data_IF_702771175970
#
_entry.id   IF_702771175970
#
_cell.length_a   1.000
_cell.length_b   1.000
_cell.length_c   1.000
_cell.angle_alpha   90.00
_cell.angle_beta   90.00
_cell.angle_gamma   90.00
#
_symmetry.space_group_name_H-M   'P 1'
#
loop_
_entity.id
_entity.type
_entity.pdbx_description
1 polymer ?
#
# COMPACT_ATOMS: atom_id res chain seq x y z
N UNK A 1 -16.76 54.01 -18.30
CA UNK A 1 -15.44 54.42 -18.61
C UNK A 1 -14.56 53.48 -19.27
N UNK A 2 -14.58 53.81 -20.67
CA UNK A 2 -14.07 52.24 -21.53
C UNK A 2 -12.17 52.50 -21.52
N UNK A 3 -11.15 51.63 -21.21
CA UNK A 3 -10.25 51.55 -21.82
C UNK A 3 -9.30 50.65 -22.34
N UNK A 4 -9.78 49.93 -23.56
CA UNK A 4 -8.73 48.84 -24.11
C UNK A 4 -7.95 49.08 -25.05
N UNK A 5 -6.24 48.97 -24.82
CA UNK A 5 -5.38 49.88 -26.34
C UNK A 5 -5.04 48.31 -27.27
N UNK A 6 -5.33 48.82 -28.40
CA UNK A 6 -4.70 47.71 -29.62
C UNK A 6 -3.46 48.17 -30.49
N UNK A 7 -2.84 47.46 -30.37
CA UNK A 7 -1.30 47.87 -31.35
C UNK A 7 -1.30 46.98 -32.75
N UNK A 8 -1.17 48.13 -33.29
CA UNK A 8 -1.33 48.01 -34.86
C UNK A 8 -0.04 46.80 -35.27
N UNK A 9 -0.64 46.06 -36.39
CA UNK A 9 0.07 44.76 -37.41
C UNK A 9 0.18 45.99 -38.41
N UNK A 10 1.63 46.05 -38.62
CA UNK A 10 1.87 46.69 -40.18
C UNK A 10 2.72 45.25 -40.94
N UNK A 11 2.58 44.89 -41.57
CA UNK A 11 3.20 43.88 -42.61
C UNK A 11 3.54 44.94 -43.72
N UNK A 12 4.96 44.34 -44.03
CA UNK A 12 5.24 44.89 -45.92
C UNK A 12 5.99 43.82 -45.86
N UNK A 13 6.30 43.49 -47.69
CA UNK A 13 6.32 42.59 -48.33
C UNK A 13 7.77 42.36 -48.81
N UNK A 14 8.56 41.16 -49.06
CA UNK A 14 9.73 40.29 -50.02
C UNK A 14 10.11 41.48 -50.41
N UNK A 15 11.87 40.54 -50.24
CA UNK A 15 12.38 39.88 -51.80
C UNK A 15 13.33 38.80 -51.10
N UNK A 16 13.24 38.12 -52.33
CA UNK A 16 14.11 37.11 -52.42
C UNK A 16 15.36 36.90 -53.16
N UNK A 17 16.87 36.71 -52.64
CA UNK A 17 17.85 36.09 -53.52
C UNK A 17 19.25 36.52 -53.14
N UNK A 18 20.05 35.73 -52.85
CA UNK A 18 21.63 35.94 -52.73
C UNK A 18 21.74 35.10 -51.52
N UNK A 19 22.33 33.87 -51.73
CA UNK A 19 23.04 32.70 -51.11
C UNK A 19 24.52 32.86 -51.10
N UNK A 20 25.34 32.75 -49.74
CA UNK A 20 26.32 32.97 -50.36
C UNK A 20 26.91 32.02 -48.51
N UNK A 21 27.50 30.66 -48.70
CA UNK A 21 27.60 30.18 -48.06
C UNK A 21 28.61 30.64 -46.93
N UNK A 22 28.93 30.45 -45.53
CA UNK A 22 30.19 29.88 -44.85
C UNK A 22 29.80 29.59 -43.12
N UNK A 23 30.38 28.60 -43.16
CA UNK A 23 30.29 27.61 -41.81
C UNK A 23 30.08 28.20 -40.23
N UNK A 24 29.23 27.63 -39.52
CA UNK A 24 29.47 27.24 -38.13
C UNK A 24 29.12 28.34 -37.57
N UNK A 25 27.91 28.01 -37.02
CA UNK A 25 26.94 28.09 -35.31
C UNK A 25 26.16 27.36 -35.08
N UNK A 26 26.77 26.66 -34.02
CA UNK A 26 25.67 25.56 -33.17
C UNK A 26 25.06 26.40 -32.63
N UNK A 27 23.66 25.85 -32.93
CA UNK A 27 22.27 26.60 -31.93
C UNK A 27 22.55 26.36 -30.80
N UNK A 28 22.08 26.93 -29.80
CA UNK A 28 22.00 26.66 -28.44
C UNK A 28 20.92 25.88 -28.49
N UNK A 29 21.82 24.24 -27.87
CA UNK A 29 20.25 23.38 -27.69
C UNK A 29 19.68 23.91 -26.59
N UNK A 30 18.20 23.69 -26.96
CA UNK A 30 17.02 23.91 -25.66
C UNK A 30 17.84 23.14 -24.09
N UNK A 31 17.87 24.04 -23.36
CA UNK A 31 18.25 23.81 -22.13
C UNK A 31 16.81 23.28 -22.21
N UNK A 32 16.86 21.80 -21.57
CA UNK A 32 15.68 21.36 -21.04
C UNK A 32 16.11 21.77 -19.41
N UNK A 33 15.64 22.32 -18.80
CA UNK A 33 15.60 23.29 -17.49
C UNK A 33 14.94 22.28 -16.70
N UNK A 34 16.11 20.95 -16.09
CA UNK A 34 15.73 19.73 -15.37
C UNK A 34 14.91 20.38 -13.96
N UNK A 35 13.73 20.77 -13.58
CA UNK A 35 12.94 20.94 -12.91
C UNK A 35 13.61 19.97 -11.44
N UNK A 36 14.70 20.22 -11.22
CA UNK A 36 15.47 20.11 -10.08
C UNK A 36 14.62 20.00 -8.77
N UNK A 37 14.01 18.70 -8.31
CA UNK A 37 13.47 18.78 -7.14
C UNK A 37 14.37 18.63 -5.70
N UNK A 38 14.64 19.37 -4.96
CA UNK A 38 15.42 19.62 -3.62
C UNK A 38 14.98 18.20 -2.98
N UNK A 39 15.09 17.16 -3.23
CA UNK A 39 14.92 16.10 -1.91
C UNK A 39 16.50 16.44 -0.87
N UNK A 40 15.69 16.14 0.15
CA UNK A 40 16.82 16.15 1.72
C UNK A 40 17.78 14.84 1.70
N UNK A 41 18.94 14.85 1.23
CA UNK A 41 19.80 13.85 1.67
C UNK A 41 19.82 14.06 2.92
N UNK A 42 18.89 13.26 3.32
CA UNK A 42 19.50 12.90 4.82
C UNK A 42 20.16 11.66 5.23
N UNK A 43 21.01 11.21 6.43
CA UNK A 43 22.48 10.88 6.78
C UNK A 43 21.77 9.50 6.86
N UNK A 44 20.40 9.10 6.79
CA UNK A 44 19.62 7.67 6.21
C UNK A 44 19.49 7.62 4.67
N UNK A 45 19.75 8.22 3.70
CA UNK A 45 19.18 8.10 2.69
C UNK A 45 19.39 6.75 1.91
N UNK A 46 20.57 6.37 2.19
CA UNK A 46 21.99 5.32 1.52
C UNK A 46 19.86 3.92 1.74
N UNK A 47 20.87 3.78 3.53
CA UNK A 47 20.15 2.77 4.12
C UNK A 47 18.24 2.47 3.78
N UNK A 48 17.47 3.86 3.61
CA UNK A 48 16.18 3.79 3.44
C UNK A 48 15.97 3.47 1.89
N UNK A 49 16.74 3.78 1.10
CA UNK A 49 16.40 3.21 -0.24
C UNK A 49 17.27 1.60 -0.53
N UNK A 50 18.11 1.27 0.56
CA UNK A 50 18.07 -0.16 0.22
C UNK A 50 17.05 -0.86 1.47
N UNK A 51 16.73 -0.72 2.23
CA UNK A 51 15.77 -0.92 2.80
C UNK A 51 14.59 -1.35 2.21
N UNK A 52 13.99 -0.09 1.45
CA UNK A 52 13.13 -0.22 0.37
C UNK A 52 12.90 -1.22 -0.70
N UNK A 53 14.29 -1.09 -1.19
CA UNK A 53 14.27 -2.71 -2.22
C UNK A 53 14.59 -3.62 -1.79
N UNK A 54 14.97 -4.12 -0.09
CA UNK A 54 14.67 -5.47 0.24
C UNK A 54 13.96 -5.69 0.27
N UNK A 55 12.92 -4.39 0.88
CA UNK A 55 11.03 -5.23 0.82
C UNK A 55 10.42 -4.98 -0.54
N UNK A 56 10.78 -4.35 -1.63
CA UNK A 56 10.35 -4.81 -2.59
C UNK A 56 10.64 -5.89 -3.36
N UNK A 57 11.47 -6.84 -3.31
CA UNK A 57 12.35 -8.04 -3.67
C UNK A 57 11.51 -8.86 -4.12
N UNK A 58 11.43 -9.51 -5.38
CA UNK A 58 11.06 -10.13 -6.45
C UNK A 58 10.69 -11.44 -5.33
N UNK A 59 8.92 -11.76 -5.76
CA UNK A 59 8.53 -12.80 -5.13
C UNK A 59 8.06 -12.85 -3.81
N UNK A 60 8.81 -11.85 -2.96
CA UNK A 60 8.20 -11.45 -1.49
C UNK A 60 7.50 -10.16 -0.59
N UNK A 61 6.40 -10.49 -0.46
CA UNK A 61 5.37 -9.28 -0.31
C UNK A 61 5.67 -8.87 1.48
N UNK A 62 4.71 -8.33 2.06
CA UNK A 62 4.74 -7.45 3.63
C UNK A 62 3.34 -8.48 3.89
N UNK A 63 3.69 -9.20 5.09
CA UNK A 63 2.71 -9.50 5.92
C UNK A 63 2.28 -8.29 7.23
N UNK A 64 1.01 -8.08 7.31
CA UNK A 64 0.03 -7.33 7.94
C UNK A 64 -0.28 -7.87 9.25
N UNK A 65 -0.06 -7.67 10.56
CA UNK A 65 -0.42 -8.21 11.82
C UNK A 65 -0.35 -6.64 12.61
N UNK A 66 -0.54 -5.46 12.26
CA UNK A 66 -0.94 -4.18 13.24
C UNK A 66 -2.35 -4.22 13.50
N UNK A 67 -3.34 -4.84 13.47
CA UNK A 67 -4.57 -4.64 13.86
C UNK A 67 -4.55 -4.23 15.66
N UNK A 68 -4.92 -3.60 15.80
CA UNK A 68 -5.08 -2.76 17.33
C UNK A 68 -5.86 -4.11 18.09
N UNK A 69 -5.86 -3.88 18.58
CA UNK A 69 -6.14 -4.75 20.59
C UNK A 69 -8.09 -4.95 19.99
N UNK A 70 -8.85 -3.62 19.93
CA UNK A 70 -10.18 -3.57 19.41
C UNK A 70 -10.12 -4.67 18.23
N UNK A 71 -9.53 -4.56 17.08
CA UNK A 71 -9.61 -4.93 15.66
C UNK A 71 -9.67 -6.28 16.13
N UNK A 72 -8.36 -6.67 16.61
CA UNK A 72 -7.74 -8.17 17.02
C UNK A 72 -9.12 -8.99 18.12
N UNK A 73 -9.63 -8.00 18.53
CA UNK A 73 -10.11 -8.54 19.76
C UNK A 73 -11.87 -9.21 18.80
N UNK A 74 -12.32 -8.16 17.39
CA UNK A 74 -13.19 -9.14 16.92
C UNK A 74 -12.99 -10.19 16.32
N UNK A 75 -11.66 -10.23 15.77
CA UNK A 75 -11.13 -11.75 15.14
C UNK A 75 -11.32 -12.72 15.63
N UNK A 76 -10.88 -12.63 17.07
CA UNK A 76 -10.56 -13.56 18.58
C UNK A 76 -12.06 -14.25 18.72
N UNK A 77 -12.99 -12.80 18.75
CA UNK A 77 -14.66 -13.58 19.08
C UNK A 77 -14.94 -14.44 18.03
N UNK A 78 -14.45 -13.83 16.54
CA UNK A 78 -15.01 -14.67 15.49
C UNK A 78 -15.17 -16.28 15.77
N UNK A 79 -13.97 -16.72 16.68
CA UNK A 79 -13.53 -17.93 17.01
C UNK A 79 -14.10 -18.39 18.27
N UNK A 80 -14.63 -17.66 18.92
CA UNK A 80 -15.00 -17.77 20.29
C UNK A 80 -13.60 -17.78 21.15
N UNK A 81 -12.91 -17.27 21.02
CA UNK A 81 -11.80 -16.84 22.34
C UNK A 81 -11.72 -15.02 22.86
N UNK A 82 -11.38 -14.88 23.94
CA UNK A 82 -11.12 -13.94 24.59
C UNK A 82 -10.26 -12.82 24.02
N UNK A 83 -10.36 -11.65 24.34
CA UNK A 83 -9.43 -10.71 23.75
C UNK A 83 -8.69 -10.12 24.65
N UNK A 84 -7.49 -11.26 25.26
CA UNK A 84 -6.68 -11.15 26.30
C UNK A 84 -5.71 -10.88 25.41
N UNK A 85 -4.16 -10.53 26.46
CA UNK A 85 -2.52 -9.78 25.95
C UNK A 85 -2.31 -11.93 25.24
N UNK A 86 -2.70 -12.61 25.97
CA UNK A 86 -2.29 -14.02 25.95
C UNK A 86 -2.39 -14.45 24.37
N UNK A 87 -3.67 -14.35 24.00
CA UNK A 87 -4.31 -14.94 23.46
C UNK A 87 -3.91 -14.18 22.01
N UNK A 88 -3.81 -12.77 22.06
CA UNK A 88 -3.07 -12.40 20.75
C UNK A 88 -1.86 -12.11 20.92
N UNK A 89 -0.90 -12.43 21.91
CA UNK A 89 0.40 -12.97 21.60
C UNK A 89 0.09 -14.09 20.71
N UNK A 90 -0.01 -15.37 21.51
CA UNK A 90 -0.41 -16.57 20.31
C UNK A 90 -0.70 -16.66 19.13
N UNK A 91 -1.67 -15.83 19.18
CA UNK A 91 -1.70 -15.40 17.55
C UNK A 91 -0.88 -14.78 16.83
N UNK A 92 -0.05 -13.79 17.14
CA UNK A 92 0.83 -13.81 16.26
C UNK A 92 2.13 -14.22 16.56
N UNK A 93 2.23 -15.05 17.59
CA UNK A 93 3.36 -15.94 17.92
C UNK A 93 3.22 -16.95 16.63
N UNK A 94 1.92 -17.35 16.54
CA UNK A 94 1.74 -18.49 15.42
C UNK A 94 1.86 -18.44 13.82
N UNK A 95 1.74 -16.99 13.78
CA UNK A 95 2.03 -15.92 12.00
C UNK A 95 3.55 -16.55 12.04
N UNK A 96 4.30 -15.94 13.10
CA UNK A 96 5.48 -15.04 12.75
C UNK A 96 6.72 -16.14 13.00
N UNK A 97 6.02 -17.85 13.54
CA UNK A 97 7.23 -18.82 13.91
C UNK A 97 6.46 -19.93 13.04
N UNK A 98 5.73 -19.44 11.94
CA UNK A 98 5.68 -20.51 10.55
C UNK A 98 6.98 -20.75 9.34
N UNK A 99 7.35 -21.63 9.58
CA UNK A 99 8.06 -21.67 9.04
C UNK A 99 8.72 -21.91 7.29
N UNK A 100 9.68 -21.31 6.87
CA UNK A 100 9.72 -20.70 5.39
C UNK A 100 8.97 -19.36 5.47
N UNK A 101 8.74 -18.84 6.40
CA UNK A 101 8.27 -17.47 6.02
C UNK A 101 8.97 -16.30 5.62
N UNK A 102 10.55 -16.14 5.53
CA UNK A 102 11.17 -15.71 5.06
C UNK A 102 10.92 -15.75 3.00
N UNK A 103 10.38 -16.67 3.08
CA UNK A 103 10.76 -17.27 0.97
C UNK A 103 9.73 -16.39 0.50
N UNK A 104 8.34 -15.79 1.15
CA UNK A 104 7.60 -15.18 0.73
C UNK A 104 7.22 -13.67 1.66
N UNK A 105 8.05 -13.73 2.45
CA UNK A 105 7.55 -12.73 2.79
C UNK A 105 8.83 -11.55 3.52
N UNK A 106 8.90 -10.20 3.00
CA UNK A 106 10.32 -9.36 3.18
C UNK A 106 10.07 -8.29 4.12
N UNK A 107 8.75 -7.80 4.34
CA UNK A 107 8.95 -7.61 5.95
C UNK A 107 7.35 -7.47 6.86
N UNK A 108 7.21 -7.02 7.45
CA UNK A 108 6.06 -7.20 8.71
C UNK A 108 5.82 -6.00 9.29
N UNK A 109 4.37 -5.78 9.08
CA UNK A 109 4.31 -4.76 10.27
C UNK A 109 3.29 -4.95 11.43
N UNK A 110 4.40 -4.55 12.36
CA UNK A 110 3.33 -4.84 14.05
C UNK A 110 2.46 -3.49 14.64
N UNK A 111 1.88 -4.10 15.28
CA UNK A 111 1.25 -3.25 16.26
C UNK A 111 1.94 -2.78 17.61
N UNK A 112 1.80 -1.80 17.82
CA UNK A 112 2.43 -1.38 19.23
C UNK A 112 3.25 -2.13 20.32
N UNK A 113 2.02 -3.29 20.78
CA UNK A 113 1.72 -4.25 21.73
C UNK A 113 2.38 -5.53 21.00
N UNK A 114 2.76 -5.91 19.82
CA UNK A 114 3.62 -7.11 19.02
C UNK A 114 4.80 -6.56 19.21
N UNK A 115 5.31 -5.56 18.78
CA UNK A 115 6.64 -5.32 18.98
C UNK A 115 7.81 -5.43 20.18
N UNK A 116 6.94 -5.33 21.26
CA UNK A 116 7.88 -6.07 22.39
C UNK A 116 7.39 -6.96 23.15
N UNK A 117 6.17 -7.94 22.64
CA UNK A 117 5.98 -9.23 22.65
C UNK A 117 7.20 -10.13 22.30
N UNK A 118 6.98 -11.29 23.02
CA UNK A 118 8.43 -12.19 23.15
C UNK A 118 7.45 -13.92 22.81
N UNK A 119 7.54 -14.82 22.12
CA UNK A 119 7.30 -16.35 21.74
C UNK A 119 7.25 -16.58 23.15
N UNK A 120 6.72 -17.74 23.26
CA UNK A 120 6.18 -18.33 24.85
C UNK A 120 7.94 -18.99 24.96
N UNK A 121 8.52 -18.85 24.03
CA UNK A 121 10.09 -19.55 24.67
C UNK A 121 11.11 -18.39 24.92
N UNK A 122 10.76 -16.75 24.65
CA UNK A 122 11.50 -15.89 25.25
C UNK A 122 12.24 -15.26 24.33
N UNK A 123 11.74 -15.64 23.37
CA UNK A 123 12.97 -15.38 21.88
C UNK A 123 11.87 -13.98 21.18
N UNK A 124 11.86 -12.95 21.36
CA UNK A 124 11.55 -11.59 20.76
C UNK A 124 11.02 -11.72 19.68
N UNK A 125 10.06 -11.43 19.17
CA UNK A 125 9.24 -11.43 17.84
C UNK A 125 9.90 -10.47 16.80
N UNK A 126 10.34 -9.62 17.25
CA UNK A 126 11.62 -8.87 16.06
C UNK A 126 12.74 -9.54 15.67
N UNK A 127 13.43 -10.50 16.87
CA UNK A 127 14.30 -11.69 16.41
C UNK A 127 13.76 -12.63 15.57
N UNK A 128 12.85 -13.13 15.74
CA UNK A 128 11.95 -13.97 14.95
C UNK A 128 11.75 -13.83 13.39
N UNK A 129 11.53 -12.33 13.04
CA UNK A 129 11.54 -11.68 11.48
C UNK A 129 13.23 -11.64 11.20
N UNK A 130 14.03 -11.32 12.07
CA UNK A 130 15.33 -11.02 11.54
C UNK A 130 16.06 -12.23 11.02
N UNK A 131 16.03 -13.32 12.01
CA UNK A 131 15.99 -14.60 11.44
C UNK A 131 15.71 -15.47 9.92
N UNK A 132 14.58 -14.95 9.67
CA UNK A 132 13.87 -15.45 8.41
C UNK A 132 14.10 -14.59 7.49
N UNK A 133 14.91 -13.53 7.46
CA UNK A 133 15.19 -12.06 6.57
C UNK A 133 14.44 -11.11 6.31
N UNK A 134 13.35 -11.00 6.97
CA UNK A 134 11.95 -10.01 7.25
C UNK A 134 12.39 -9.11 8.07
N UNK A 135 12.29 -8.00 7.20
CA UNK A 135 12.35 -6.31 8.13
C UNK A 135 10.97 -6.39 8.85
N UNK A 136 11.36 -5.80 10.19
CA UNK A 136 10.06 -5.89 11.11
C UNK A 136 9.89 -4.28 10.98
N UNK A 137 8.65 -3.89 10.93
CA UNK A 137 8.04 -2.97 10.62
C UNK A 137 7.10 -2.18 11.88
N UNK A 138 6.39 -0.76 11.96
CA UNK A 138 5.59 -0.70 13.02
C UNK A 138 4.74 0.27 12.47
N UNK A 139 3.15 0.07 13.01
CA UNK A 139 2.25 1.17 12.72
C UNK A 139 2.20 1.92 13.80
N UNK A 140 2.55 3.26 13.50
CA UNK A 140 2.97 5.06 14.10
C UNK A 140 1.38 5.33 14.24
N UNK A 141 0.72 5.29 13.42
CA UNK A 141 -0.34 6.00 13.42
C UNK A 141 -1.29 6.05 14.43
N UNK A 142 -2.25 6.64 14.88
CA UNK A 142 -2.88 6.31 16.33
C UNK A 142 -4.64 6.01 15.75
N UNK A 143 -5.15 6.01 14.77
CA UNK A 143 -6.69 5.76 14.23
C UNK A 143 -6.67 7.54 13.47
N UNK A 144 -8.17 7.02 13.39
CA UNK A 144 -8.23 8.35 11.96
C UNK A 144 -9.44 8.91 13.19
N UNK A 145 -9.48 10.22 12.61
CA UNK A 145 -10.04 11.34 12.95
C UNK A 145 -10.89 11.87 12.44
N UNK A 146 -12.44 12.53 12.98
CA UNK A 146 -12.97 13.58 12.11
C UNK A 146 -12.74 14.71 11.80
N UNK A 147 -12.89 15.00 10.26
CA UNK A 147 -12.17 16.64 9.90
C UNK A 147 -12.89 17.49 10.28
N UNK A 148 -12.96 18.62 10.97
CA UNK A 148 -13.90 19.30 11.50
C UNK A 148 -14.50 20.27 10.22
N UNK A 149 -15.24 20.51 10.05
CA UNK A 149 -16.10 21.26 8.80
C UNK A 149 -17.18 20.94 7.54
N UNK A 150 -16.49 19.88 7.91
CA UNK A 150 -17.18 18.45 6.90
C UNK A 150 -18.44 17.87 7.08
N UNK A 151 -18.90 18.31 8.56
CA UNK A 151 -19.92 17.67 9.05
C UNK A 151 -21.41 17.54 8.92
N UNK A 152 -21.08 18.84 7.48
CA UNK A 152 -23.09 19.45 7.70
C UNK A 152 -23.07 19.60 6.30
N UNK A 153 -22.41 18.58 5.32
CA UNK A 153 -22.32 18.83 4.04
C UNK A 153 -22.76 17.00 3.30
N UNK A 154 -23.62 16.53 3.44
CA UNK A 154 -24.25 14.83 3.74
C UNK A 154 -23.92 13.70 5.03
N UNK A 155 -24.87 13.19 5.22
CA UNK A 155 -24.58 12.38 6.72
C UNK A 155 -23.84 11.20 6.77
N UNK A 156 -22.46 11.55 5.85
CA UNK A 156 -21.61 10.41 6.17
C UNK A 156 -20.08 10.89 6.03
N UNK A 157 -19.72 12.07 7.23
CA UNK A 157 -18.29 12.22 7.43
C UNK A 157 -17.89 11.56 8.42
N UNK A 158 -16.46 11.18 8.54
CA UNK A 158 -15.54 11.99 7.76
C UNK A 158 -14.48 11.36 6.92
N UNK A 159 -14.12 12.50 6.70
CA UNK A 159 -12.69 11.86 5.90
C UNK A 159 -11.60 11.82 7.29
N UNK A 160 -10.96 10.58 7.48
CA UNK A 160 -10.54 9.94 8.55
C UNK A 160 -8.94 10.54 8.65
N UNK A 161 -8.08 11.12 9.09
CA UNK A 161 -6.93 11.74 9.16
C UNK A 161 -6.28 10.92 10.35
N UNK A 162 -5.07 9.68 10.39
CA UNK A 162 -4.83 9.92 11.15
C UNK A 162 -3.39 10.45 10.90
N UNK A 163 -2.36 10.40 12.17
CA UNK A 163 -1.21 10.56 11.96
C UNK A 163 -0.31 10.24 11.80
N UNK A 164 -0.29 10.48 10.24
CA UNK A 164 0.91 9.76 8.97
C UNK A 164 0.94 8.47 8.53
N UNK A 165 0.20 7.64 8.67
CA UNK A 165 0.25 5.78 7.65
C UNK A 165 -0.54 5.45 7.21
N UNK A 166 -1.94 6.10 7.58
CA UNK A 166 -3.11 5.68 7.31
C UNK A 166 -4.20 6.85 6.73
N UNK A 167 -4.62 7.27 5.35
CA UNK A 167 -5.56 7.72 4.59
C UNK A 167 -6.75 6.66 3.95
N UNK A 168 -7.76 7.35 4.40
CA UNK A 168 -8.80 6.37 3.65
C UNK A 168 -9.92 7.61 3.31
N UNK A 169 -10.18 7.63 2.45
CA UNK A 169 -10.48 8.24 1.10
C UNK A 169 -11.83 7.79 1.06
N UNK A 170 -13.19 8.52 0.87
CA UNK A 170 -14.13 8.27 0.79
C UNK A 170 -14.09 8.03 -0.93
N UNK A 171 -15.26 7.36 -1.56
CA UNK A 171 -15.30 7.68 -3.07
C UNK A 171 -15.75 8.92 -4.06
N UNK A 172 -16.04 9.73 -2.80
CA UNK A 172 -16.46 11.54 -3.43
C UNK A 172 -15.93 12.12 -2.24
N UNK A 173 -14.48 12.03 -1.89
CA UNK A 173 -13.66 12.88 -0.96
C UNK A 173 -13.94 14.52 -1.97
N UNK A 174 -13.89 15.36 -0.25
CA UNK A 174 -14.20 16.85 -0.58
C UNK A 174 -12.52 17.40 -0.80
N UNK A 175 -12.86 18.29 -1.30
CA UNK A 175 -11.26 18.86 -1.99
C UNK A 175 -10.23 19.29 -0.70
N UNK A 176 -11.33 20.11 0.33
CA UNK A 176 -10.40 19.65 1.44
C UNK A 176 -9.89 18.51 2.07
N UNK A 177 -10.42 17.44 2.28
CA UNK A 177 -10.42 16.14 2.61
C UNK A 177 -8.97 15.64 1.94
N UNK A 178 -9.20 15.60 0.79
CA UNK A 178 -8.09 14.91 -0.18
C UNK A 178 -6.65 15.70 0.14
N UNK A 179 -6.78 17.14 0.15
CA UNK A 179 -5.62 18.20 0.92
C UNK A 179 -4.73 17.85 2.01
N UNK A 180 -5.70 17.60 3.04
CA UNK A 180 -5.28 17.25 4.26
C UNK A 180 -4.64 16.43 4.73
N UNK A 181 -5.55 15.05 4.03
CA UNK A 181 -4.71 14.17 4.06
C UNK A 181 -3.51 13.42 3.34
N UNK A 182 -3.80 14.01 2.20
CA UNK A 182 -2.28 14.42 1.11
C UNK A 182 -1.46 14.88 2.11
N UNK A 183 -1.89 15.97 2.61
CA UNK A 183 -0.43 16.66 3.81
C UNK A 183 0.09 16.18 4.74
N UNK A 184 -0.73 14.96 5.67
CA UNK A 184 -0.54 14.17 6.52
C UNK A 184 0.06 13.60 6.33
N UNK A 185 0.00 12.81 5.26
CA UNK A 185 0.69 11.47 4.66
C UNK A 185 2.17 12.13 3.78
N UNK A 186 2.47 12.97 3.51
CA UNK A 186 3.61 13.88 3.24
C UNK A 186 4.16 14.22 3.80
N UNK A 187 3.50 14.89 5.53
CA UNK A 187 4.61 14.96 6.53
C UNK A 187 5.15 13.87 7.76
N UNK A 188 4.48 12.69 7.39
CA UNK A 188 4.83 11.18 8.26
C UNK A 188 5.82 10.91 7.49
N UNK A 189 5.74 10.72 5.97
CA UNK A 189 6.78 10.49 5.11
C UNK A 189 8.24 11.02 5.42
N UNK A 190 8.20 12.66 5.12
CA UNK A 190 9.13 13.09 5.45
C UNK A 190 9.89 12.64 6.99
N UNK A 191 8.86 12.93 8.11
CA UNK A 191 9.36 12.55 9.77
C UNK A 191 10.01 11.24 10.07
N UNK A 192 9.45 10.10 9.17
CA UNK A 192 9.86 8.93 9.26
C UNK A 192 11.14 8.75 8.47
N UNK A 193 11.72 9.46 7.27
CA UNK A 193 12.82 9.13 6.76
C UNK A 193 13.69 10.00 7.29
N UNK A 194 13.50 10.90 8.26
CA UNK A 194 14.42 11.72 9.38
C UNK A 194 14.74 11.07 10.23
N UNK A 195 14.07 9.96 10.31
CA UNK A 195 14.17 8.98 11.28
C UNK A 195 14.73 7.41 10.96
N UNK A 196 15.15 7.69 9.78
CA UNK A 196 15.66 6.11 9.52
C UNK A 196 14.61 5.15 8.78
N UNK A 197 13.34 5.97 8.93
CA UNK A 197 12.47 4.53 8.59
C UNK A 197 11.54 4.42 7.27
N UNK A 198 11.85 4.04 6.36
CA UNK A 198 11.13 3.29 5.50
C UNK A 198 9.48 3.66 5.44
N UNK A 199 9.34 5.31 5.01
CA UNK A 199 7.69 4.98 5.21
C UNK A 199 7.26 4.61 3.74
N UNK A 200 5.91 3.45 4.60
CA UNK A 200 4.80 2.88 4.01
C UNK A 200 3.59 4.01 3.48
N UNK A 201 3.84 4.67 2.33
CA UNK A 201 2.42 5.91 2.00
C UNK A 201 0.92 5.06 1.63
N UNK A 202 0.28 4.89 2.09
CA UNK A 202 -1.10 3.83 2.19
C UNK A 202 -2.30 5.42 2.06
N UNK A 203 -2.51 5.20 0.68
CA UNK A 203 -3.04 6.49 0.36
C UNK A 203 -4.71 5.77 -0.60
N UNK A 204 -5.56 5.24 0.61
CA UNK A 204 -6.56 4.07 0.18
C UNK A 204 -7.68 4.75 0.00
N UNK A 205 -8.60 4.38 -1.72
CA UNK A 205 -9.59 4.72 -1.60
C UNK A 205 -10.49 3.47 -0.77
N UNK A 206 -11.87 3.88 0.28
CA UNK A 206 -12.66 3.13 0.53
C UNK A 206 -13.43 2.23 -0.64
N UNK A 207 -13.55 0.81 -0.29
CA UNK A 207 -14.55 0.13 -1.36
C UNK A 207 -16.37 0.33 -1.02
N UNK A 208 -16.43 0.51 -0.04
CA UNK A 208 -17.89 0.93 0.52
C UNK A 208 -18.61 1.95 -0.43
N UNK A 209 -19.94 1.33 -0.45
CA UNK A 209 -20.47 1.94 -2.09
C UNK A 209 -21.29 1.05 -3.43
N UNK A 210 -21.90 1.74 -3.76
CA UNK A 210 -22.18 1.04 -5.46
C UNK A 210 -21.75 2.35 -6.18
N UNK A 211 -20.97 2.63 -6.26
CA UNK A 211 -19.60 2.64 -7.56
C UNK A 211 -19.37 2.24 -8.40
N UNK A 212 -19.34 2.48 -9.88
CA UNK A 212 -18.80 1.68 -10.59
C UNK A 212 -17.13 1.92 -10.56
N UNK A 213 -16.56 0.91 -11.35
CA UNK A 213 -14.95 1.01 -11.17
C UNK A 213 -14.44 2.24 -11.94
N UNK A 214 -14.87 2.56 -12.89
CA UNK A 214 -14.68 4.13 -13.44
C UNK A 214 -14.41 5.62 -12.52
N UNK A 215 -15.55 4.72 -11.35
CA UNK A 215 -15.85 6.10 -10.54
C UNK A 215 -14.68 5.65 -9.58
N UNK A 216 -14.42 5.00 -9.26
CA UNK A 216 -13.06 4.74 -8.25
C UNK A 216 -11.48 5.06 -8.92
N UNK A 217 -11.32 5.03 -10.45
CA UNK A 217 -10.26 5.55 -10.68
C UNK A 217 -10.01 6.72 -11.36
N UNK A 218 -11.05 8.02 -11.79
CA UNK A 218 -11.25 9.04 -11.33
C UNK A 218 -10.39 9.83 -9.65
N UNK A 219 -11.30 9.34 -9.06
CA UNK A 219 -11.26 9.47 -7.72
C UNK A 219 -9.48 9.09 -7.11
N UNK A 220 -9.20 7.89 -7.07
CA UNK A 220 -7.80 7.58 -6.65
C UNK A 220 -6.38 8.30 -7.83
N UNK A 221 -7.23 9.07 -9.48
CA UNK A 221 -6.32 9.49 -10.02
C UNK A 221 -6.56 11.04 -9.41
N UNK A 222 -7.07 11.67 -8.80
CA UNK A 222 -7.56 13.13 -7.94
C UNK A 222 -6.34 12.87 -6.71
N UNK A 223 -6.46 11.93 -6.04
CA UNK A 223 -6.27 11.82 -4.90
C UNK A 223 -4.75 11.19 -4.66
N UNK A 224 -4.49 10.56 -5.94
CA UNK A 224 -2.56 10.22 -5.64
C UNK A 224 -1.95 11.36 -6.39
N UNK A 225 -2.80 12.40 -7.44
CA UNK A 225 -1.73 13.58 -7.45
C UNK A 225 -1.85 14.47 -6.56
N UNK A 226 -2.73 14.65 -5.46
CA UNK A 226 -2.33 15.57 -4.68
C UNK A 226 -1.47 15.09 -3.51
N UNK A 227 -1.46 13.47 -3.28
CA UNK A 227 -0.32 12.54 -2.52
C UNK A 227 0.69 12.97 -2.81
N UNK A 228 1.66 12.69 -4.32
CA UNK A 228 2.85 12.79 -4.89
C UNK A 228 3.01 14.15 -4.80
N UNK A 229 1.86 15.57 -5.54
CA UNK A 229 2.49 16.60 -4.87
C UNK A 229 2.68 16.96 -3.91
N UNK A 230 2.08 16.22 -2.93
CA UNK A 230 2.78 17.22 -1.48
C UNK A 230 3.97 16.50 -0.74
N UNK A 231 4.29 14.43 -1.50
CA UNK A 231 5.16 14.24 -0.74
C UNK A 231 5.93 15.43 -1.19
N UNK A 232 6.37 15.42 -2.40
CA UNK A 232 7.58 16.23 -3.23
C UNK A 232 6.89 17.61 -2.35
N UNK A 233 6.43 18.63 -2.16
CA UNK A 233 6.19 19.59 -1.20
C UNK A 233 7.34 19.36 -0.11
N UNK A 234 7.25 17.67 0.58
CA UNK A 234 7.70 18.12 1.93
C UNK A 234 9.11 17.54 1.64
N UNK A 235 9.77 17.56 0.35
CA UNK A 235 11.20 16.89 -0.02
C UNK A 235 11.31 15.46 0.63
N UNK A 236 10.38 14.62 0.11
CA UNK A 236 10.52 13.46 0.57
C UNK A 236 11.15 12.36 -0.57
N UNK A 237 12.22 11.70 0.07
CA UNK A 237 13.03 10.94 -1.16
C UNK A 237 12.45 9.96 -1.15
N UNK A 238 11.75 9.75 -2.86
CA UNK A 238 10.86 8.75 -3.51
C UNK A 238 11.06 7.18 -3.62
N UNK A 239 12.78 7.60 -3.96
CA UNK A 239 13.71 6.19 -3.72
C UNK A 239 13.23 5.14 -2.40
N UNK A 240 13.31 5.96 -1.29
CA UNK A 240 13.22 5.69 0.26
C UNK A 240 11.68 5.51 0.72
N UNK A 241 10.67 5.38 -0.34
CA UNK A 241 9.44 5.10 -0.03
C UNK A 241 8.91 3.46 -0.21
N UNK A 242 7.72 3.24 0.55
CA UNK A 242 6.95 2.10 -0.48
C UNK A 242 5.41 2.58 -0.81
N UNK A 243 4.62 2.45 -1.28
CA UNK A 243 3.13 2.42 -1.55
C UNK A 243 2.49 1.11 -1.21
N UNK A 244 1.58 1.82 -0.60
CA UNK A 244 -0.33 0.45 -0.09
C UNK A 244 -1.40 1.08 -0.24
N UNK A 245 -1.66 0.91 -1.58
CA UNK A 245 -3.12 1.50 -2.15
C UNK A 245 -3.13 0.39 -2.23
N UNK A 246 -5.07 1.13 -2.17
CA UNK A 246 -5.86 -0.10 -2.88
C UNK A 246 -6.15 -0.38 -4.42
N UNK A 247 -6.48 -1.67 -4.79
CA UNK A 247 -6.34 -1.60 -5.72
C UNK A 247 -7.45 -1.26 -6.52
N UNK A 248 -8.14 -0.69 -7.69
CA UNK A 248 -8.93 -0.19 -8.84
C UNK A 248 -10.12 -1.19 -8.63
N UNK A 249 -11.15 -1.44 -7.93
CA UNK A 249 -12.37 -2.26 -7.86
C UNK A 249 -13.67 -1.55 -8.18
N UNK A 250 -14.73 -1.70 -8.44
CA UNK A 250 -15.97 -1.55 -8.10
C UNK A 250 -16.31 -1.29 -6.49
N UNK A 251 -17.14 -0.50 -6.47
CA UNK A 251 -17.76 -0.58 -5.02
C UNK A 251 -18.18 -2.00 -3.91
N UNK A 252 -18.20 -2.46 -2.94
CA UNK A 252 -18.54 -3.51 -2.34
C UNK A 252 -19.87 -3.78 -2.78
N UNK A 253 -20.81 -2.85 -2.66
CA UNK A 253 -22.59 -2.96 -3.03
C UNK A 253 -22.72 -2.98 -4.52
N UNK A 254 -21.67 -2.52 -5.32
CA UNK A 254 -22.13 -2.54 -7.38
C UNK A 254 -22.45 -3.73 -7.83
N UNK A 255 -23.75 -3.50 -8.19
CA UNK A 255 -24.28 -5.21 -8.88
C UNK A 255 -23.24 -5.57 -9.40
N UNK A 256 -22.30 -5.20 -10.48
CA UNK A 256 -21.13 -6.05 -11.46
C UNK A 256 -20.25 -6.14 -10.97
N UNK A 257 -19.47 -7.51 -10.62
CA UNK A 257 -18.37 -7.69 -10.26
C UNK A 257 -17.37 -7.74 -11.63
N UNK A 258 -16.16 -6.87 -11.16
CA UNK A 258 -15.42 -6.97 -12.11
C UNK A 258 -14.26 -8.18 -12.05
N UNK A 259 -13.88 -8.50 -13.24
CA UNK A 259 -12.95 -9.56 -13.55
C UNK A 259 -11.60 -9.29 -13.25
N UNK A 260 -10.69 -10.18 -12.94
CA UNK A 260 -9.51 -9.68 -12.02
C UNK A 260 -8.70 -9.10 -13.64
N UNK A 261 -8.62 -9.32 -14.60
CA UNK A 261 -8.39 -8.90 -15.93
C UNK A 261 -8.24 -7.30 -16.22
N UNK A 262 -10.06 -6.91 -15.93
CA UNK A 262 -10.45 -5.45 -15.58
C UNK A 262 -9.88 -4.80 -14.20
N UNK A 263 -9.71 -5.47 -13.30
CA UNK A 263 -9.16 -4.94 -12.07
C UNK A 263 -7.88 -4.60 -12.93
N UNK A 264 -6.68 -5.58 -13.05
CA UNK A 264 -5.60 -5.40 -13.42
C UNK A 264 -5.71 -4.36 -14.45
N UNK A 265 -6.75 -4.13 -15.27
CA UNK A 265 -6.33 -3.15 -16.39
C UNK A 265 -6.38 -1.62 -15.82
N UNK A 266 -7.28 -1.50 -14.81
CA UNK A 266 -7.57 -0.43 -14.25
C UNK A 266 -6.48 0.19 -13.50
N UNK A 267 -6.11 -1.14 -12.60
CA UNK A 267 -4.98 -0.66 -11.65
C UNK A 267 -3.74 -0.17 -12.42
N UNK A 268 -3.28 -0.50 -13.13
CA UNK A 268 -2.01 -0.51 -14.24
C UNK A 268 -2.20 0.88 -14.65
N UNK A 269 -4.03 1.07 -15.31
CA UNK A 269 -3.41 2.25 -15.63
C UNK A 269 -3.50 3.56 -14.84
N UNK A 270 -3.98 3.87 -13.64
CA UNK A 270 -3.46 4.45 -12.77
C UNK A 270 -2.40 4.48 -12.31
N UNK A 271 -1.49 3.66 -11.75
CA UNK A 271 -0.41 3.58 -11.62
C UNK A 271 1.07 4.45 -12.41
N UNK A 272 0.45 3.89 -14.02
CA UNK A 272 1.24 4.61 -15.10
C UNK A 272 0.94 5.52 -14.66
N UNK A 273 -0.14 6.57 -14.65
CA UNK A 273 -0.51 7.78 -14.65
C UNK A 273 0.06 8.46 -13.69
N UNK A 274 0.25 8.24 -12.23
CA UNK A 274 0.46 8.74 -10.85
C UNK A 274 1.47 8.58 -10.33
N UNK A 275 2.03 7.27 -10.43
CA UNK A 275 3.39 6.77 -9.79
C UNK A 275 4.83 6.97 -10.36
N UNK A 276 5.59 7.79 -9.88
CA UNK A 276 6.50 8.20 -10.75
C UNK A 276 7.93 7.30 -10.37
N UNK A 277 8.38 6.87 -11.21
CA UNK A 277 9.65 5.97 -11.97
C UNK A 277 10.54 5.37 -10.54
N UNK A 278 10.54 6.68 -9.65
CA UNK A 278 11.40 6.38 -8.08
C UNK A 278 11.12 5.36 -7.43
N UNK A 279 9.55 5.08 -7.32
CA UNK A 279 9.20 4.19 -6.05
C UNK A 279 9.34 2.64 -6.11
N UNK A 280 10.28 2.07 -5.41
CA UNK A 280 10.67 0.87 -5.59
C UNK A 280 9.49 -0.09 -5.64
N UNK A 281 8.31 0.00 -4.87
CA UNK A 281 7.59 -1.12 -4.75
C UNK A 281 5.98 -0.47 -3.99
N UNK A 282 5.22 -1.22 -4.99
CA UNK A 282 3.74 -1.53 -4.55
C UNK A 282 3.10 -2.46 -3.65
N UNK A 283 2.67 -2.76 -2.48
CA UNK A 283 2.33 -3.18 -1.88
C UNK A 283 0.49 -3.02 -1.63
N UNK A 284 -0.31 -3.89 -2.52
CA UNK A 284 -1.48 -3.35 -2.45
C UNK A 284 -2.11 -4.01 -1.04
N UNK A 285 -3.03 -2.84 -0.15
CA UNK A 285 -3.91 -3.47 0.63
C UNK A 285 -5.01 -4.62 -0.12
N UNK A 286 -5.33 -5.69 0.50
CA UNK A 286 -6.50 -6.44 -0.07
C UNK A 286 -8.04 -6.00 0.47
N UNK A 287 -7.73 -5.02 1.53
CA UNK A 287 -9.29 -4.28 2.32
C UNK A 287 -10.62 -4.98 2.29
N UNK A 288 -11.63 -4.86 1.76
CA UNK A 288 -12.69 -5.56 1.62
C UNK A 288 -12.63 -7.05 0.85
N UNK A 289 -11.45 -7.55 0.09
CA UNK A 289 -11.39 -8.50 -0.90
C UNK A 289 -11.04 -9.68 0.06
N UNK A 290 -11.93 -10.78 -1.29
CA UNK A 290 -11.43 -12.58 -0.18
C UNK A 290 -10.34 -12.57 -0.86
N UNK A 291 -9.52 -13.84 -0.14
CA UNK A 291 -8.11 -14.18 -0.65
C UNK A 291 -7.70 -14.61 -1.74
N UNK A 292 -9.10 -14.73 -2.26
CA UNK A 292 -8.92 -15.99 -3.63
C UNK A 292 -8.84 -14.37 -4.84
N UNK A 293 -9.91 -13.33 -4.25
CA UNK A 293 -9.75 -12.43 -5.49
C UNK A 293 -8.68 -11.87 -5.16
N UNK A 294 -8.18 -11.29 -4.36
CA UNK A 294 -6.81 -10.59 -3.79
C UNK A 294 -5.36 -11.14 -4.99
N UNK A 295 -5.91 -12.38 -3.91
CA UNK A 295 -4.44 -13.28 -5.29
C UNK A 295 -4.71 -13.22 -6.67
N UNK A 296 -6.21 -13.51 -7.14
CA UNK A 296 -6.16 -13.33 -8.68
C UNK A 296 -6.02 -11.92 -9.67
N UNK A 297 -6.70 -11.34 -8.63
CA UNK A 297 -6.02 -9.90 -9.15
C UNK A 297 -5.11 -9.42 -9.48
N UNK A 298 -3.94 -9.91 -8.06
CA UNK A 298 -2.66 -9.37 -8.40
C UNK A 298 -1.88 -10.37 -9.48
N UNK A 299 -1.97 -11.76 -9.54
CA UNK A 299 -1.59 -12.30 -10.74
C UNK A 299 -2.01 -11.86 -11.93
N UNK A 300 -3.28 -11.66 -12.21
CA UNK A 300 -3.47 -10.72 -13.23
C UNK A 300 -2.80 -9.27 -13.91
N UNK A 301 -2.30 -9.00 -12.40
CA UNK A 301 -1.56 -7.19 -12.94
C UNK A 301 -0.55 -7.84 -13.29
N UNK A 302 0.30 -9.21 -12.65
CA UNK A 302 1.75 -9.20 -12.72
C UNK A 302 2.23 -10.21 -14.11
N UNK A 303 1.02 -10.65 -14.65
CA UNK A 303 1.14 -11.86 -15.93
C UNK A 303 0.80 -10.44 -17.11
N UNK A 304 0.48 -9.45 -16.90
CA UNK A 304 0.68 -8.02 -18.16
C UNK A 304 2.06 -7.65 -18.08
N UNK A 305 2.28 -7.83 -19.44
CA UNK A 305 4.26 -7.38 -19.74
C UNK A 305 4.28 -5.91 -18.85
N UNK A 306 5.19 -5.59 -18.31
CA UNK A 306 5.82 -4.25 -17.49
C UNK A 306 5.96 -3.46 -19.17
N UNK A 307 4.74 -2.74 -19.16
CA UNK A 307 4.37 -1.67 -20.68
C UNK A 307 5.90 -0.54 -20.17
N UNK A 308 6.65 -0.32 -21.69
CA UNK A 308 7.92 0.59 -21.57
C UNK A 308 7.74 1.85 -20.77
N UNK A 309 8.28 2.07 -19.82
CA UNK A 309 8.47 2.95 -19.19
C UNK A 309 7.83 2.75 -17.42
N UNK A 310 7.15 1.29 -17.28
CA UNK A 310 6.90 1.15 -16.07
C UNK A 310 7.74 0.44 -15.57
N UNK A 311 8.31 0.37 -14.24
CA UNK A 311 9.09 -0.39 -13.51
C UNK A 311 9.37 -1.80 -13.46
N UNK A 312 10.64 -2.17 -13.18
CA UNK A 312 10.81 -3.14 -11.99
C UNK A 312 10.19 -3.10 -10.92
N UNK A 313 9.18 -2.38 -10.50
CA UNK A 313 8.39 -2.58 -8.95
C UNK A 313 8.10 -3.79 -8.94
N UNK A 314 8.43 -4.56 -8.20
CA UNK A 314 7.17 -5.70 -7.77
C UNK A 314 5.95 -5.49 -6.97
N UNK A 315 4.84 -5.95 -7.84
CA UNK A 315 3.75 -5.76 -7.04
C UNK A 315 3.19 -6.86 -6.23
N UNK A 316 3.09 -6.98 -5.11
CA UNK A 316 2.70 -8.10 -4.30
C UNK A 316 1.76 -7.59 -3.35
N UNK A 317 0.70 -8.35 -2.66
CA UNK A 317 -0.31 -8.25 -1.83
C UNK A 317 0.48 -7.92 -0.47
N UNK A 318 -0.30 -7.27 -0.12
CA UNK A 318 -0.67 -7.01 1.71
C UNK A 318 -1.33 -7.90 2.17
N UNK A 319 -0.87 -9.29 2.56
CA UNK A 319 -2.01 -10.21 3.58
C UNK A 319 -2.19 -9.71 4.40
N UNK A 320 -3.17 -9.13 4.76
CA UNK A 320 -4.22 -9.18 6.03
C UNK A 320 -4.57 -10.11 6.94
N UNK A 321 -4.89 -10.74 7.80
CA UNK A 321 -4.95 -12.05 8.18
C UNK A 321 -6.46 -12.59 7.76
N UNK A 322 -6.79 -13.81 7.11
CA UNK A 322 -8.36 -14.10 6.88
C UNK A 322 -9.59 -13.59 7.72
N UNK A 323 -10.55 -13.12 7.35
CA UNK A 323 -11.68 -13.06 8.28
C UNK A 323 -12.67 -13.84 7.12
N UNK A 324 -13.19 -14.98 7.51
CA UNK A 324 -14.46 -15.17 7.04
C UNK A 324 -14.79 -16.60 6.85
N UNK A 325 -15.55 -17.23 8.04
CA UNK A 325 -16.41 -18.33 7.76
C UNK A 325 -16.87 -19.08 6.26
N UNK A 326 -16.14 -20.44 6.90
CA UNK A 326 -17.35 -21.93 6.81
C UNK A 326 -15.98 -22.74 6.35
N UNK A 327 -16.76 -24.00 7.48
CA UNK A 327 -16.52 -25.65 7.19
C UNK A 327 -15.82 -26.12 8.02
N UNK A 328 -16.01 -26.91 8.12
CA UNK A 328 -15.36 -28.38 9.22
C UNK A 328 -14.75 -29.33 8.41
N UNK A 329 -13.79 -29.53 9.11
CA UNK A 329 -12.55 -30.87 8.79
C UNK A 329 -11.85 -31.46 9.72
N UNK A 330 -12.00 -32.96 9.78
CA UNK A 330 -11.32 -33.48 11.34
C UNK A 330 -9.88 -33.56 10.59
N UNK A 331 -9.14 -34.17 12.08
CA UNK A 331 -8.05 -34.74 12.27
C UNK A 331 -7.12 -35.60 11.54
N UNK A 332 -8.13 -35.81 10.30
CA UNK A 332 -6.93 -36.76 9.12
C UNK A 332 -6.28 -35.89 8.52
N UNK A 333 -6.32 -34.87 7.77
CA UNK A 333 -5.88 -34.42 7.12
C UNK A 333 -4.31 -34.04 7.50
N UNK A 334 -3.60 -33.78 8.38
CA UNK A 334 -2.94 -33.21 9.11
C UNK A 334 -1.25 -33.90 8.58
N UNK A 335 -1.65 -35.15 7.97
CA UNK A 335 0.07 -35.46 7.50
C UNK A 335 0.19 -35.00 6.23
N UNK A 336 -0.68 -34.70 5.38
CA UNK A 336 -0.72 -34.32 3.77
C UNK A 336 -0.51 -32.30 3.60
N UNK A 337 -0.42 -31.52 4.85
CA UNK A 337 -0.06 -30.40 4.72
C UNK A 337 1.31 -29.97 4.87
N UNK A 338 1.87 -30.83 4.73
CA UNK A 338 3.62 -30.56 4.71
C UNK A 338 4.12 -29.90 3.22
N UNK A 339 3.37 -30.67 2.12
CA UNK A 339 3.73 -30.64 0.85
C UNK A 339 3.13 -29.27 0.18
N UNK A 340 2.30 -28.17 0.56
CA UNK A 340 1.44 -27.35 -0.43
C UNK A 340 1.19 -26.16 -0.23
N UNK A 341 1.96 -25.15 -0.45
CA UNK A 341 2.62 -23.51 -0.21
C UNK A 341 3.42 -22.96 -1.41
N UNK A 342 2.44 -22.29 -2.39
CA UNK A 342 3.13 -21.89 -3.11
C UNK A 342 2.54 -19.95 -3.42
N UNK A 343 3.14 -19.08 -3.72
CA UNK A 343 2.43 -18.32 -4.91
C UNK A 343 2.88 -18.35 -5.89
N UNK A 344 1.98 -19.36 -6.73
CA UNK A 344 1.89 -19.63 -7.78
C UNK A 344 3.26 -19.42 -8.78
N UNK A 345 3.96 -20.95 -9.06
CA UNK A 345 3.12 -21.29 -10.14
C UNK A 345 2.57 -22.40 -9.72
N UNK A 346 1.77 -22.91 -8.39
CA UNK A 346 0.94 -23.57 -8.35
C UNK A 346 0.00 -23.47 -6.82
N UNK A 347 -1.39 -23.01 -7.06
CA UNK A 347 -2.33 -22.95 -6.51
C UNK A 347 -2.37 -23.82 -5.46
N UNK A 348 -2.07 -23.45 -3.95
CA UNK A 348 -2.26 -25.06 -3.17
C UNK A 348 -2.61 -23.87 -1.94
N UNK A 349 -3.91 -23.98 -1.48
CA UNK A 349 -4.34 -22.99 0.15
C UNK A 349 -3.60 -22.36 1.27
N UNK A 350 -3.28 -21.83 1.37
CA UNK A 350 -3.10 -21.01 2.74
C UNK A 350 -4.23 -21.79 3.48
N UNK A 351 -3.72 -22.38 5.15
CA UNK A 351 -4.96 -22.46 6.45
C UNK A 351 -5.74 -21.08 6.42
N UNK A 352 -6.98 -21.56 6.49
CA UNK A 352 -7.94 -20.05 6.81
C UNK A 352 -7.27 -20.00 8.33
N UNK A 353 -7.80 -18.46 8.19
CA UNK A 353 -7.56 -18.18 9.79
C UNK A 353 -8.47 -18.97 10.79
N UNK A 354 -9.65 -19.63 10.09
CA UNK A 354 -10.36 -20.12 11.12
C UNK A 354 -9.08 -21.26 11.70
N UNK A 355 -8.94 -22.21 10.11
CA UNK A 355 -7.52 -23.52 10.68
C UNK A 355 -6.40 -22.95 11.86
N UNK A 356 -6.07 -21.51 11.69
CA UNK A 356 -4.59 -20.72 12.45
C UNK A 356 -5.51 -20.73 13.88
N UNK A 357 -6.64 -20.32 13.91
CA UNK A 357 -7.10 -19.85 15.18
C UNK A 357 -7.33 -21.32 15.86
N UNK A 358 -8.18 -21.73 15.24
CA UNK A 358 -8.59 -23.70 15.61
C UNK A 358 -7.64 -23.97 16.51
N UNK A 359 -6.24 -23.77 15.82
CA UNK A 359 -5.07 -24.15 16.77
C UNK A 359 -5.04 -23.52 17.95
N UNK A 360 -4.91 -22.38 17.74
CA UNK A 360 -5.00 -21.77 18.90
C UNK A 360 -5.83 -21.93 20.41
N UNK A 361 -7.27 -22.32 19.76
CA UNK A 361 -8.06 -22.75 20.81
C UNK A 361 -7.37 -24.03 21.30
N UNK A 362 -6.78 -25.19 19.91
CA UNK A 362 -6.54 -26.68 20.33
C UNK A 362 -5.33 -26.45 21.18
N UNK A 363 -4.37 -25.71 21.68
CA UNK A 363 -3.17 -25.58 22.71
C UNK A 363 -3.66 -25.17 23.78
N UNK A 364 -4.45 -23.72 23.46
CA UNK A 364 -5.08 -23.49 25.26
C UNK A 364 -5.96 -24.68 25.79
N UNK A 365 -6.81 -25.49 25.39
CA UNK A 365 -7.25 -26.87 25.48
C UNK A 365 -6.69 -27.83 26.16
N UNK A 366 -5.42 -27.97 25.17
CA UNK A 366 -4.51 -28.59 25.60
C UNK A 366 -3.77 -28.56 26.88
N UNK A 367 -2.97 -27.36 27.50
CA UNK A 367 -2.54 -26.88 28.44
C UNK A 367 -3.76 -27.00 29.58
N UNK A 368 -5.07 -26.74 29.45
CA UNK A 368 -5.95 -26.73 30.78
C UNK A 368 -6.50 -28.22 31.08
N UNK A 369 -6.23 -29.32 30.08
CA UNK A 369 -6.22 -30.62 30.45
C UNK A 369 -4.84 -31.46 31.12
N UNK A 370 -3.84 -30.75 30.83
CA UNK A 370 -2.70 -30.97 31.25
C UNK A 370 -2.45 -30.48 32.43
#
# INVERSE_FOLDING_TARGET
MASASFVKLNAASSSWMGQKSSLGKRSPGSSTRRVSFSTRASSYTDELVQTAKSIASPGRGILAIDESNATCGKRLASISLDNTETNRQAYRQLLLTTPGLGEYISGAIFFEETLYQSTTDGKKFVDCLRDENIVPGIKVDKGLVPLPGLLNITSKAPVLLSGGLLSAFLVDPSDLAIKEAAWGLARYAAISQDNGLVPIVEPEILLDGDHPIDRTLEVAEKVWAEVFYYLAENNVVFEGILLKPSMVTPGAEHKEKASPDTVAKYTLKMLKRRVPPAVPGIMFLSGGQSEAEATLNLNAMNRKPPTRGMFPSHMHVHCRTPCSRHGRGTLRTWKLLRSHFWCVPRLTRWPSSEDILLRVKARKLRRECS
#
